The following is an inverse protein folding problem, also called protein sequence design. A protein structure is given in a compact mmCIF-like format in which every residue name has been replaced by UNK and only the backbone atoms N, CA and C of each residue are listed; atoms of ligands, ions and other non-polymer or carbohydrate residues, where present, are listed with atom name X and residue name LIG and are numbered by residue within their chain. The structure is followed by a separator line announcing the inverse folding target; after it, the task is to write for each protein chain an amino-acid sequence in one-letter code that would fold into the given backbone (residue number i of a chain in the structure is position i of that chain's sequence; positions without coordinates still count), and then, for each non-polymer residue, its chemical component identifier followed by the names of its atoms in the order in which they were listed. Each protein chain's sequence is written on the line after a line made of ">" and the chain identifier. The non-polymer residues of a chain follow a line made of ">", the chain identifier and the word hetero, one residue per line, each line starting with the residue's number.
data_IF_167674687604
#
_entry.id   IF_167674687604
#
_cell.length_a   1.000
_cell.length_b   1.000
_cell.length_c   1.000
_cell.angle_alpha   90.00
_cell.angle_beta   90.00
_cell.angle_gamma   90.00
#
_symmetry.space_group_name_H-M   'P 1'
#
loop_
_entity.id
_entity.type
_entity.pdbx_description
1 polymer ?
#
# COMPACT_ATOMS: atom_id res chain seq x y z
N UNK A 1 18.46 -2.96 -7.90
CA UNK A 1 18.58 -2.03 -6.81
C UNK A 1 17.26 -1.61 -5.90
N UNK A 2 17.27 -1.76 -4.71
CA UNK A 2 15.86 -1.37 -4.02
C UNK A 2 15.63 -0.30 -3.98
N UNK A 3 13.60 0.20 -3.86
CA UNK A 3 13.39 1.03 -3.65
C UNK A 3 13.29 1.61 -2.01
N UNK A 4 13.98 2.87 -1.79
CA UNK A 4 13.49 3.31 -0.25
C UNK A 4 11.85 3.45 0.07
N UNK A 5 11.51 2.96 1.07
CA UNK A 5 10.29 3.19 1.25
C UNK A 5 9.87 4.26 2.48
N UNK A 6 8.69 4.97 2.40
CA UNK A 6 8.40 5.98 2.74
C UNK A 6 7.21 6.33 3.28
N UNK A 7 6.70 6.78 4.13
CA UNK A 7 5.19 6.78 4.81
C UNK A 7 4.51 7.90 5.48
N UNK A 8 3.63 8.48 4.64
CA UNK A 8 2.88 9.35 4.68
C UNK A 8 2.35 9.41 6.66
N UNK A 9 2.48 10.61 7.20
CA UNK A 9 1.38 10.82 8.64
C UNK A 9 0.53 9.79 8.72
N UNK A 10 -0.50 9.47 8.04
CA UNK A 10 -1.29 8.93 7.96
C UNK A 10 -1.14 7.56 8.13
N UNK A 11 -0.01 6.93 6.60
CA UNK A 11 0.17 5.70 7.01
C UNK A 11 0.74 4.78 7.92
N UNK A 12 1.96 5.87 8.77
CA UNK A 12 2.49 5.69 9.91
C UNK A 12 1.75 5.60 11.13
N UNK A 13 0.88 6.32 11.43
CA UNK A 13 -0.16 5.96 12.15
C UNK A 13 -1.25 4.87 11.98
N UNK A 14 -1.68 4.48 11.03
CA UNK A 14 -2.24 3.18 11.00
C UNK A 14 -1.17 1.84 10.94
N UNK A 15 0.27 1.73 10.46
CA UNK A 15 1.15 0.76 10.65
C UNK A 15 1.19 0.89 12.36
N UNK A 16 1.33 1.81 13.09
CA UNK A 16 1.73 1.99 14.60
C UNK A 16 0.12 1.15 15.40
N UNK A 17 -0.63 0.83 14.85
CA UNK A 17 -2.44 0.48 15.29
C UNK A 17 -2.40 -1.11 15.17
N UNK A 18 -1.54 -1.54 13.76
CA UNK A 18 -2.08 -2.78 13.73
C UNK A 18 -1.35 -3.79 14.90
N UNK A 19 -2.11 -5.31 14.85
CA UNK A 19 -2.14 -6.07 15.93
C UNK A 19 -0.06 -6.48 15.11
N UNK A 20 0.74 -7.29 16.05
CA UNK A 20 1.96 -7.37 15.42
C UNK A 20 1.65 -8.58 14.61
N UNK A 21 0.61 -10.13 14.07
CA UNK A 21 0.47 -10.92 12.92
C UNK A 21 0.50 -9.91 12.06
N UNK A 22 -0.45 -8.97 12.11
CA UNK A 22 -0.89 -7.71 11.13
C UNK A 22 0.06 -6.74 10.62
N UNK A 23 0.95 -6.35 11.00
CA UNK A 23 2.50 -5.71 10.99
C UNK A 23 3.63 -6.29 10.02
N UNK A 24 3.76 -7.82 10.48
CA UNK A 24 4.37 -8.77 10.20
C UNK A 24 4.35 -9.05 8.26
N UNK A 25 2.60 -9.15 8.49
CA UNK A 25 2.45 -9.17 7.04
C UNK A 25 2.78 -8.20 6.32
N UNK A 26 2.34 -6.79 6.69
CA UNK A 26 2.73 -5.81 5.84
C UNK A 26 3.94 -5.53 6.05
N UNK A 27 5.32 -6.02 6.85
CA UNK A 27 6.51 -5.74 6.57
C UNK A 27 6.90 -6.95 5.63
N UNK A 28 6.55 -7.52 5.46
CA UNK A 28 6.87 -8.87 4.69
C UNK A 28 6.41 -8.25 3.04
N UNK A 29 5.11 -7.14 2.95
CA UNK A 29 4.58 -6.89 1.66
C UNK A 29 5.58 -5.44 1.43
N UNK A 30 6.13 -4.78 2.18
CA UNK A 30 6.53 -3.61 2.22
C UNK A 30 8.08 -4.36 1.57
N UNK A 31 8.83 -5.06 1.93
CA UNK A 31 10.09 -5.62 1.30
C UNK A 31 10.23 -5.91 0.03
N UNK A 32 8.93 -6.77 -0.28
CA UNK A 32 8.77 -7.16 -1.38
C UNK A 32 8.67 -5.97 -2.58
N UNK A 33 7.85 -5.17 -2.11
CA UNK A 33 7.40 -3.57 -2.93
C UNK A 33 9.06 -3.40 -3.02
N UNK A 34 9.51 -2.88 -1.59
CA UNK A 34 11.03 -2.34 -2.28
C UNK A 34 11.98 -3.22 -2.93
N UNK A 35 11.61 -4.32 -3.58
CA UNK A 35 12.68 -5.03 -4.68
C UNK A 35 11.55 -4.48 -5.83
N UNK A 36 10.69 -4.69 -6.15
CA UNK A 36 9.83 -4.59 -7.29
C UNK A 36 8.41 -3.87 -6.82
N UNK A 37 8.15 -2.40 -6.90
CA UNK A 37 7.05 -2.28 -6.75
C UNK A 37 6.19 -2.36 -7.43
N UNK A 38 6.18 -2.62 -9.30
CA UNK A 38 5.16 -3.02 -9.78
C UNK A 38 5.06 -4.93 -9.94
N UNK A 39 5.25 -5.63 -9.26
CA UNK A 39 5.79 -6.97 -8.89
C UNK A 39 3.84 -7.64 -9.44
N UNK A 40 4.23 -8.67 -9.47
CA UNK A 40 2.86 -9.35 -10.12
C UNK A 40 1.93 -9.34 -9.08
N UNK A 41 0.60 -9.07 -8.86
CA UNK A 41 -0.70 -8.48 -7.90
C UNK A 41 -0.76 -7.28 -7.44
N UNK A 42 0.13 -6.52 -7.73
CA UNK A 42 0.17 -4.94 -7.56
C UNK A 42 -0.89 -3.88 -8.91
N UNK A 43 -1.88 -3.69 -8.20
CA UNK A 43 -2.98 -2.66 -9.37
C UNK A 43 -2.81 -1.17 -8.98
N UNK A 44 -3.27 -0.60 -10.00
CA UNK A 44 -3.28 0.72 -10.03
C UNK A 44 -4.96 1.03 -9.61
N UNK A 45 -4.82 2.14 -8.56
CA UNK A 45 -6.18 2.09 -7.53
C UNK A 45 -7.01 2.71 -8.70
N UNK A 46 -8.44 2.77 -8.44
CA UNK A 46 -9.42 2.68 -10.00
C UNK A 46 -9.90 4.58 -9.61
N UNK A 47 -9.62 5.34 -10.35
CA UNK A 47 -9.94 6.69 -10.48
C UNK A 47 -8.51 7.30 -9.93
N UNK A 48 -7.78 6.80 -10.21
CA UNK A 48 -6.15 7.59 -9.58
C UNK A 48 -5.28 7.29 -10.75
N UNK A 49 -4.08 8.62 -10.98
CA UNK A 49 -3.24 8.22 -12.01
C UNK A 49 -2.12 7.66 -11.40
N UNK A 50 -1.80 7.51 -10.28
CA UNK A 50 -0.76 8.15 -9.48
C UNK A 50 -0.47 6.95 -8.11
N UNK A 51 -2.03 6.44 -7.62
CA UNK A 51 -1.91 5.14 -6.74
C UNK A 51 -1.91 3.61 -6.56
N UNK A 52 -1.09 3.17 -6.54
CA UNK A 52 -1.45 1.44 -6.02
C UNK A 52 -1.58 0.64 -5.26
N UNK A 53 -2.61 -0.32 -5.28
CA UNK A 53 -2.78 -1.24 -3.92
C UNK A 53 -1.56 -2.28 -4.12
N UNK A 54 -1.38 -3.05 -2.86
CA UNK A 54 -0.73 -4.43 -3.29
C UNK A 54 -1.59 -5.20 -1.45
N UNK A 55 -1.32 -6.50 -1.80
CA UNK A 55 -2.18 -6.97 -0.47
C UNK A 55 -1.44 -7.42 0.09
N UNK A 56 -1.89 -7.71 1.42
CA UNK A 56 -1.03 -8.25 2.66
C UNK A 56 -2.02 -8.66 3.44
N UNK A 57 -2.16 -9.93 3.41
CA UNK A 57 -3.20 -10.75 3.80
C UNK A 57 -4.90 -9.98 3.97
N UNK A 58 -5.39 -9.50 4.91
CA UNK A 58 -6.55 -8.55 4.81
C UNK A 58 -6.56 -7.72 4.99
N UNK A 59 -4.62 -7.36 4.61
CA UNK A 59 -4.71 -5.69 4.79
C UNK A 59 -4.37 -5.02 3.51
N UNK A 60 -4.39 -3.79 2.96
CA UNK A 60 -4.14 -2.96 1.94
C UNK A 60 -3.32 -1.97 2.08
N UNK A 61 -2.34 -2.10 1.54
CA UNK A 61 -0.93 -0.75 1.54
C UNK A 61 -1.56 -0.27 -0.37
N UNK A 62 -1.85 1.21 0.11
CA UNK A 62 -1.65 2.02 -0.91
C UNK A 62 -0.84 3.29 -0.99
N UNK A 63 0.01 2.87 -2.06
CA UNK A 63 1.15 3.57 -2.20
C UNK A 63 1.27 4.20 -3.67
N UNK A 64 2.61 5.30 -3.83
CA UNK A 64 2.80 6.08 -4.68
C UNK A 64 3.88 5.59 -5.12
N UNK A 65 4.61 5.05 -6.65
CA UNK A 65 6.06 5.01 -6.90
C UNK A 65 6.52 6.45 -7.56
N UNK A 66 7.52 6.78 -6.96
CA UNK A 66 8.69 7.89 -7.32
C UNK A 66 9.87 7.22 -8.07
N UNK A 67 9.40 7.20 -9.67
CA UNK A 67 11.14 6.39 -10.20
C UNK A 67 11.96 7.12 -10.37
N UNK A 68 11.91 8.26 -10.21
CA UNK A 68 12.89 8.80 -11.17
C UNK A 68 13.94 9.01 -9.57
N UNK A 69 13.06 9.22 -8.56
CA UNK A 69 13.82 9.14 -6.82
C UNK A 69 13.90 7.54 -6.15
N UNK A 70 13.50 6.67 -6.68
CA UNK A 70 13.44 5.26 -6.60
C UNK A 70 12.83 5.09 -5.32
N UNK A 71 11.71 5.34 -5.07
CA UNK A 71 10.79 6.13 -3.70
C UNK A 71 9.88 5.40 -3.86
N UNK A 72 8.92 4.56 -3.04
CA UNK A 72 7.88 4.19 -2.88
C UNK A 72 7.30 5.04 -1.16
N UNK A 73 5.81 5.87 -1.33
CA UNK A 73 5.58 6.25 -0.81
C UNK A 73 4.69 5.40 -0.11
N UNK A 74 4.50 5.04 1.03
CA UNK A 74 2.82 4.36 1.56
C UNK A 74 1.86 5.42 1.86
N UNK A 75 0.75 5.28 1.43
CA UNK A 75 -0.54 6.44 2.02
C UNK A 75 -1.16 6.06 2.88
N UNK A 76 -1.11 4.64 2.47
CA UNK A 76 -2.56 4.43 3.84
C UNK A 76 -1.73 2.88 3.65
N UNK A 77 -2.90 1.94 5.11
CA UNK A 77 -2.49 0.67 5.56
C UNK A 77 -3.20 0.54 6.21
N UNK A 78 -4.49 -0.50 5.94
CA UNK A 78 -5.96 -0.35 6.48
C UNK A 78 -6.39 -1.96 5.83
N UNK A 79 -7.37 -2.09 6.81
CA UNK A 79 -7.88 -3.81 6.49
C UNK A 79 -8.74 -3.36 5.04
N UNK A 80 -8.88 -4.82 4.56
CA UNK A 80 -9.47 -4.32 3.51
C UNK A 80 -11.06 -3.93 3.31
N UNK A 81 -11.66 -3.84 5.00
CA UNK A 81 -12.60 -3.70 4.82
C UNK A 81 -12.79 -2.40 4.70
N UNK A 82 -11.83 -1.62 5.21
CA UNK A 82 -11.40 -0.13 5.11
C UNK A 82 -10.62 0.60 4.79
N UNK A 83 -9.99 0.42 4.05
CA UNK A 83 -8.81 1.37 3.21
C UNK A 83 -9.61 2.19 2.22
N UNK A 84 -10.69 1.76 1.80
CA UNK A 84 -11.28 2.96 0.29
C UNK A 84 -12.17 3.49 1.26
N UNK A 85 -12.62 3.07 1.95
CA UNK A 85 -13.60 4.68 2.70
C UNK A 85 -13.58 5.49 2.19
N UNK A 86 -12.35 6.59 2.37
CA UNK A 86 -12.26 7.88 1.56
C UNK A 86 -11.70 8.38 0.62
N UNK A 87 -11.76 7.07 0.00
CA UNK A 87 -11.26 6.85 -2.09
C UNK A 87 -13.09 6.85 -2.54
N UNK A 88 -13.00 8.01 -3.24
CA UNK A 88 -14.08 8.06 -4.14
C UNK A 88 -14.17 6.55 -5.22
N UNK A 89 -15.31 6.28 -4.70
CA UNK A 89 -16.17 5.37 -5.90
C UNK A 89 -15.38 4.23 -6.75
N UNK A 90 -14.50 3.34 -5.51
CA UNK A 90 -14.09 2.02 -6.35
C UNK A 90 -15.71 1.23 -6.59
N UNK A 91 -15.50 0.82 -7.65
CA UNK A 91 -16.34 -0.31 -8.45
C UNK A 91 -16.28 -1.48 -7.28
N UNK A 92 -17.77 -2.33 -7.47
CA UNK A 92 -18.13 -3.15 -6.09
C UNK A 92 -16.92 -4.21 -6.59
N UNK A 93 -16.67 -5.06 -5.96
CA UNK A 93 -15.39 -6.29 -6.38
C UNK A 93 -14.14 -5.88 -6.53
N UNK A 94 -13.66 -4.82 -6.15
CA UNK A 94 -12.38 -4.22 -7.27
C UNK A 94 -11.11 -4.46 -6.21
N UNK A 95 -11.71 -5.07 -4.76
CA UNK A 95 -10.76 -5.51 -4.51
C UNK A 95 -10.67 -7.06 -4.79
#
# INVERSE_FOLDING_TARGET
>A
MAYVVDFSDQAERELNRLSLPARVAVARALDRLAVNPRRPGVRKVVGSDHLYRAKAGDYRIIFEIHEARVLVVVVRVAHRTRVYRHMDSLPPGWD
#
